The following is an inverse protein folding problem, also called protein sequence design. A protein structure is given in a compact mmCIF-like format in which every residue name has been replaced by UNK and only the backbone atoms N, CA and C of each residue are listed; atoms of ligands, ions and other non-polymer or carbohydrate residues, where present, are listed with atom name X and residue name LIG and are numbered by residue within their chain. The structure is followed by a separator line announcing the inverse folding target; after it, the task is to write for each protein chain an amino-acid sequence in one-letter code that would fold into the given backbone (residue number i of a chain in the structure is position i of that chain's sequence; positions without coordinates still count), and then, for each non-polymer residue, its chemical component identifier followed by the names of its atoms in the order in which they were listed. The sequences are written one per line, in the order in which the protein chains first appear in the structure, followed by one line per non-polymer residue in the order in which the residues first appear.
data_IF_796017450351
#
_entry.id   IF_796017450351
#
_cell.length_a   1.000
_cell.length_b   1.000
_cell.length_c   1.000
_cell.angle_alpha   90.00
_cell.angle_beta   90.00
_cell.angle_gamma   90.00
#
_symmetry.space_group_name_H-M   'P 1'
#
loop_
_entity.id
_entity.type
_entity.pdbx_description
1 polymer ?
#
# COMPACT_ATOMS: atom_id res chain seq x y z
N UNK A 1 -15.66 -3.13 12.36
CA UNK A 1 -15.32 -2.28 13.87
C UNK A 1 -13.67 -2.99 14.60
N UNK A 2 -13.14 -4.04 14.49
CA UNK A 2 -11.86 -4.76 15.26
C UNK A 2 -10.67 -3.67 14.33
N UNK A 3 -10.84 -3.30 13.57
CA UNK A 3 -9.82 -2.65 12.63
C UNK A 3 -9.66 -0.74 12.72
N UNK A 4 -10.56 -0.48 12.69
CA UNK A 4 -10.83 1.28 12.99
C UNK A 4 -9.81 1.83 13.81
N UNK A 5 -9.54 1.27 14.65
CA UNK A 5 -8.54 1.90 16.05
C UNK A 5 -7.36 1.05 16.17
N UNK A 6 -7.15 -0.34 15.43
CA UNK A 6 -5.95 -1.07 15.21
C UNK A 6 -4.41 -1.00 14.26
N UNK A 7 -3.39 -0.60 15.16
CA UNK A 7 -2.15 -0.33 14.48
C UNK A 7 -1.62 -1.66 14.44
N UNK A 8 -0.98 -1.68 13.62
CA UNK A 8 0.22 -2.92 13.03
C UNK A 8 1.49 -2.16 14.36
N UNK A 9 2.12 -3.46 15.11
CA UNK A 9 3.58 -2.65 16.10
C UNK A 9 4.14 -3.50 15.25
N UNK A 10 5.77 -3.16 15.39
CA UNK A 10 6.74 -4.02 15.59
C UNK A 10 6.86 -4.34 16.54
N UNK A 11 7.44 -5.74 16.50
CA UNK A 11 7.24 -6.45 18.64
C UNK A 11 8.20 -6.35 18.42
N UNK A 12 8.64 -5.83 19.88
CA UNK A 12 10.33 -5.75 20.45
C UNK A 12 11.15 -7.13 20.50
N UNK A 13 10.33 -7.79 20.22
CA UNK A 13 11.13 -9.36 20.07
C UNK A 13 11.41 -9.38 18.89
N UNK A 14 11.20 -9.01 17.81
CA UNK A 14 11.68 -8.86 16.67
C UNK A 14 13.29 -8.00 15.94
N UNK A 15 13.58 -7.52 16.84
CA UNK A 15 14.54 -6.27 17.44
C UNK A 15 15.60 -7.40 17.97
N UNK A 16 16.85 -7.29 17.53
CA UNK A 16 18.11 -8.08 18.08
C UNK A 16 18.25 -7.28 18.96
N UNK A 17 19.09 -7.68 20.72
CA UNK A 17 19.19 -7.35 21.22
C UNK A 17 20.27 -6.23 21.56
N UNK A 18 21.08 -5.84 20.07
CA UNK A 18 22.02 -4.85 20.18
C UNK A 18 21.37 -3.79 19.27
N UNK A 19 20.24 -3.78 18.63
CA UNK A 19 19.46 -3.29 18.11
C UNK A 19 19.42 -2.68 16.91
N UNK A 20 20.48 -3.68 16.27
CA UNK A 20 20.87 -2.99 15.11
C UNK A 20 20.37 -4.37 13.59
N UNK A 21 20.07 -5.38 14.06
CA UNK A 21 19.10 -6.80 13.48
C UNK A 21 18.07 -6.86 14.15
N UNK A 22 17.55 -8.20 13.37
CA UNK A 22 16.30 -8.58 13.74
C UNK A 22 16.64 -10.44 14.10
N UNK A 23 15.37 -10.49 14.90
CA UNK A 23 15.87 -11.83 15.42
C UNK A 23 15.02 -12.67 14.08
N UNK A 24 15.66 -14.58 14.92
CA UNK A 24 14.68 -15.28 13.82
C UNK A 24 13.03 -15.44 13.79
N UNK A 25 12.71 -14.59 14.54
CA UNK A 25 11.08 -14.83 15.21
C UNK A 25 10.46 -13.78 13.66
N UNK A 26 11.09 -12.77 13.62
CA UNK A 26 11.25 -11.90 12.91
C UNK A 26 11.04 -12.15 10.98
N UNK A 27 12.52 -13.12 10.84
CA UNK A 27 12.49 -13.40 9.54
C UNK A 27 11.45 -14.43 9.48
N UNK A 28 11.04 -15.50 9.89
CA UNK A 28 9.89 -16.15 10.22
C UNK A 28 8.92 -15.95 9.46
N UNK A 29 8.74 -14.80 9.89
CA UNK A 29 7.42 -14.15 9.67
C UNK A 29 7.59 -13.18 8.31
N UNK A 30 8.66 -12.68 8.54
CA UNK A 30 8.50 -11.76 7.06
C UNK A 30 8.98 -12.64 5.88
N UNK A 31 9.61 -13.63 5.82
CA UNK A 31 10.27 -14.86 4.76
C UNK A 31 9.08 -14.63 3.39
N UNK A 32 7.89 -15.63 4.10
CA UNK A 32 6.91 -15.81 3.32
C UNK A 32 5.93 -15.00 2.34
N UNK A 33 6.22 -13.50 3.36
CA UNK A 33 5.21 -12.37 2.77
C UNK A 33 6.14 -11.94 1.42
N UNK A 34 7.69 -11.96 1.37
CA UNK A 34 8.59 -11.11 0.30
C UNK A 34 8.62 -12.06 -1.22
N UNK A 35 8.36 -13.28 -0.71
CA UNK A 35 8.41 -13.80 -1.71
C UNK A 35 9.83 -14.54 -1.82
N UNK A 36 9.65 -15.35 -3.29
CA UNK A 36 11.13 -15.93 -3.27
C UNK A 36 11.96 -15.51 -4.85
N UNK A 37 11.34 -14.43 -5.74
CA UNK A 37 11.43 -14.68 -6.83
C UNK A 37 11.41 -13.13 -7.53
N UNK A 38 11.72 -12.80 -8.18
CA UNK A 38 11.19 -11.34 -8.77
C UNK A 38 10.62 -11.36 -9.76
N UNK A 39 9.65 -9.94 -9.37
CA UNK A 39 8.34 -9.87 -10.68
C UNK A 39 8.96 -10.13 -12.22
N UNK A 40 8.45 -11.13 -12.79
CA UNK A 40 8.55 -11.30 -14.65
C UNK A 40 7.57 -10.32 -14.89
N UNK A 41 8.09 -9.05 -15.45
CA UNK A 41 7.85 -7.79 -16.36
C UNK A 41 8.41 -8.08 -17.73
N UNK A 42 7.94 -7.90 -19.03
CA UNK A 42 8.03 -7.58 -20.04
C UNK A 42 9.35 -6.55 -20.14
N UNK A 43 10.11 -6.51 -21.01
CA UNK A 43 11.26 -5.27 -21.26
C UNK A 43 11.05 -4.93 -22.42
N UNK A 44 11.61 -4.09 -22.48
CA UNK A 44 11.45 -2.82 -23.86
C UNK A 44 12.67 -1.91 -24.10
N UNK A 45 13.71 -2.20 -24.58
CA UNK A 45 14.81 -0.87 -24.61
C UNK A 45 15.63 -0.89 -23.08
N UNK A 46 15.39 -2.18 -22.89
CA UNK A 46 15.97 -2.18 -21.60
C UNK A 46 14.97 -1.74 -20.53
N UNK A 47 14.02 -1.35 -20.55
CA UNK A 47 13.16 -0.69 -19.22
C UNK A 47 12.04 -1.57 -19.45
N UNK A 48 11.27 -1.72 -18.32
CA UNK A 48 9.94 -2.60 -17.35
C UNK A 48 8.90 -1.45 -18.41
N UNK A 49 8.47 -2.76 -18.94
CA UNK A 49 6.45 -2.00 -19.76
C UNK A 49 5.95 -2.53 -18.65
N UNK A 50 5.71 -1.00 -17.90
CA UNK A 50 4.55 -0.89 -17.35
C UNK A 50 3.55 -0.64 -17.55
N UNK A 51 2.08 -0.82 -17.22
CA UNK A 51 0.86 -0.25 -17.77
C UNK A 51 0.98 1.23 -17.77
N UNK A 52 0.74 1.61 -19.35
CA UNK A 52 0.02 2.65 -19.45
C UNK A 52 -1.82 2.75 -19.64
N UNK A 53 -2.44 2.56 -18.66
CA UNK A 53 -3.66 3.25 -18.58
C UNK A 53 -4.18 4.78 -18.68
N UNK A 54 -4.98 4.70 -19.84
CA UNK A 54 -5.68 5.56 -20.27
C UNK A 54 -6.66 6.56 -19.47
N UNK A 55 -6.90 7.67 -19.39
CA UNK A 55 -7.81 8.47 -18.67
C UNK A 55 -9.23 8.28 -18.62
N UNK A 56 -9.54 7.36 -19.13
CA UNK A 56 -11.25 6.98 -19.75
C UNK A 56 -11.70 7.08 -18.47
N UNK A 57 -12.72 8.63 -18.13
CA UNK A 57 -14.07 8.11 -16.75
C UNK A 57 -14.71 8.25 -17.40
N UNK A 58 -16.08 7.82 -16.68
CA UNK A 58 -17.35 8.02 -16.92
C UNK A 58 -18.07 9.26 -16.84
N UNK A 59 -18.66 9.50 -17.46
CA UNK A 59 -19.26 10.65 -17.22
C UNK A 59 -20.11 10.85 -16.24
N UNK A 60 -20.20 12.42 -16.03
CA UNK A 60 -20.62 12.93 -14.90
C UNK A 60 -22.00 13.19 -14.95
N UNK A 61 -22.73 11.97 -13.80
CA UNK A 61 -24.33 12.25 -14.26
C UNK A 61 -25.03 13.37 -12.96
N UNK A 62 -24.05 14.01 -12.06
CA UNK A 62 -25.07 14.92 -10.80
C UNK A 62 -24.21 16.07 -11.55
N UNK A 63 -24.85 17.05 -10.67
CA UNK A 63 -23.83 18.40 -10.41
C UNK A 63 -22.50 17.93 -9.72
N UNK A 64 -21.63 19.14 -9.98
CA UNK A 64 -20.42 19.30 -9.05
C UNK A 64 -20.82 19.02 -7.76
N UNK A 65 -19.85 18.11 -6.90
CA UNK A 65 -20.55 18.60 -5.14
C UNK A 65 -19.92 19.87 -4.60
N UNK A 66 -20.58 19.91 -4.02
CA UNK A 66 -20.35 21.60 -3.29
C UNK A 66 -20.36 21.02 -1.83
N UNK A 67 -19.03 21.09 -0.86
CA UNK A 67 -18.93 21.00 0.77
C UNK A 67 -19.92 21.33 1.23
N UNK A 68 -20.52 20.74 2.11
CA UNK A 68 -21.11 21.31 3.29
C UNK A 68 -21.27 22.39 3.73
N UNK A 69 -20.05 22.75 4.12
CA UNK A 69 -19.82 24.25 4.45
C UNK A 69 -20.06 25.74 3.69
N UNK A 70 -20.02 25.33 2.08
CA UNK A 70 -20.04 26.42 1.23
C UNK A 70 -21.78 26.30 0.74
N UNK A 71 -22.18 25.31 0.93
CA UNK A 71 -23.90 25.10 0.67
C UNK A 71 -24.58 26.42 1.56
N UNK A 72 -25.24 26.70 0.87
CA UNK A 72 -26.27 28.17 1.37
C UNK A 72 -27.14 28.20 2.55
N UNK A 73 -26.82 27.98 3.78
CA UNK A 73 -28.05 27.78 4.96
C UNK A 73 -29.65 27.92 4.59
N UNK A 74 -30.29 26.52 4.71
CA UNK A 74 -31.52 26.79 4.47
C UNK A 74 -32.39 27.57 5.08
#
# INVERSE_FOLDING_TARGET
EKVANSERKFLDNWISPCGMDVTDEFVKYAKPLLGEDWVSVPMIDGRMRMAQLEMKFADQKLEKYIPQADRESK
#
